data_IF_715048208732
#
_entry.id   IF_715048208732
#
_cell.length_a   1.000
_cell.length_b   1.000
_cell.length_c   1.000
_cell.angle_alpha   90.00
_cell.angle_beta   90.00
_cell.angle_gamma   90.00
#
_symmetry.space_group_name_H-M   'P 1'
#
loop_
_entity.id
_entity.type
_entity.pdbx_description
1 polymer ?
#
# COMPACT_ATOMS: atom_id res chain seq x y z
N UNK A 1 -3.23 -1.58 -3.94
CA UNK A 1 -3.28 -0.60 -4.67
C UNK A 1 -4.67 -0.18 -4.54
N UNK A 2 -5.83 -0.59 -4.81
CA UNK A 2 -7.24 0.03 -4.23
C UNK A 2 -7.61 0.39 -3.33
N UNK A 3 -7.00 0.05 -2.25
CA UNK A 3 -7.87 0.67 -1.15
C UNK A 3 -6.92 2.25 -0.98
N UNK A 4 -5.88 2.22 -1.18
CA UNK A 4 -4.58 3.78 -1.49
C UNK A 4 -5.61 4.81 -2.45
N UNK A 5 -5.99 4.05 -3.41
CA UNK A 5 -6.37 4.90 -4.64
C UNK A 5 -7.88 5.27 -3.89
N UNK A 6 -8.80 4.65 -3.20
CA UNK A 6 -9.65 4.97 -2.70
C UNK A 6 -9.56 6.03 -1.94
N UNK A 7 -8.71 5.86 -1.23
CA UNK A 7 -8.12 7.05 -0.22
C UNK A 7 -8.09 8.32 -0.60
N UNK A 8 -6.94 8.33 -1.81
CA UNK A 8 -6.27 9.25 -2.45
C UNK A 8 -6.85 10.03 -3.00
N UNK A 9 -7.74 9.17 -4.43
CA UNK A 9 -7.58 9.63 -5.10
C UNK A 9 -7.13 9.29 -6.55
N UNK A 10 -5.49 8.77 -6.37
CA UNK A 10 -4.53 8.32 -7.21
C UNK A 10 -3.83 7.49 -6.63
N UNK A 11 -3.02 6.92 -7.59
CA UNK A 11 -2.43 5.99 -7.20
C UNK A 11 -0.71 5.82 -6.76
N UNK A 12 -0.02 5.03 -6.09
CA UNK A 12 1.29 5.25 -5.03
C UNK A 12 2.12 5.81 -5.72
N UNK A 13 2.42 4.97 -7.29
CA UNK A 13 3.39 5.35 -7.87
C UNK A 13 2.97 6.65 -8.77
N UNK A 14 1.98 7.21 -8.89
CA UNK A 14 1.31 7.57 -10.03
C UNK A 14 2.48 9.27 -10.44
N UNK A 15 3.48 9.84 -9.58
CA UNK A 15 4.37 10.46 -9.82
C UNK A 15 5.52 9.87 -10.89
N UNK A 16 5.59 8.71 -11.00
CA UNK A 16 6.46 8.13 -12.08
C UNK A 16 5.83 8.06 -13.02
N UNK A 17 6.44 9.02 -14.48
CA UNK A 17 5.27 9.42 -16.01
C UNK A 17 5.67 8.26 -16.66
N UNK A 18 7.28 7.73 -17.27
CA UNK A 18 7.00 6.12 -18.03
C UNK A 18 6.30 4.84 -17.29
N UNK A 19 5.97 4.12 -17.96
CA UNK A 19 5.86 3.13 -17.35
C UNK A 19 6.82 2.07 -17.01
N UNK A 20 7.65 2.18 -18.74
CA UNK A 20 8.83 1.33 -18.04
C UNK A 20 9.57 1.14 -17.16
N UNK A 21 10.09 2.95 -16.74
CA UNK A 21 10.84 3.47 -15.29
C UNK A 21 9.74 2.95 -14.39
N UNK A 22 8.30 2.71 -14.46
CA UNK A 22 7.69 2.53 -12.91
C UNK A 22 7.70 0.83 -12.71
N UNK A 23 7.96 -0.01 -13.78
CA UNK A 23 7.80 -0.93 -13.03
C UNK A 23 9.09 -1.26 -12.52
N UNK A 24 10.44 -0.71 -13.36
CA UNK A 24 11.98 -1.09 -12.76
C UNK A 24 12.17 -0.12 -11.43
N UNK A 25 11.33 0.52 -11.28
CA UNK A 25 11.17 1.59 -10.35
C UNK A 25 10.56 0.98 -8.61
N UNK A 26 9.42 0.42 -9.05
CA UNK A 26 8.79 -0.36 -8.48
C UNK A 26 9.39 -2.08 -7.80
N UNK A 27 10.25 -2.72 -8.95
CA UNK A 27 10.90 -3.99 -8.71
C UNK A 27 11.98 -3.51 -7.70
N UNK A 28 12.99 -2.38 -7.54
CA UNK A 28 13.90 -1.94 -7.82
C UNK A 28 13.62 -1.59 -5.80
N UNK A 29 12.39 -0.90 -5.61
CA UNK A 29 12.15 -0.53 -4.35
C UNK A 29 12.70 -1.21 -3.02
N UNK A 30 13.67 -0.99 -2.27
CA UNK A 30 14.25 -1.26 -1.14
C UNK A 30 13.16 -0.98 0.30
N UNK A 31 12.10 -0.07 -0.17
CA UNK A 31 11.54 0.46 1.25
C UNK A 31 9.92 0.51 0.64
N UNK A 32 8.92 0.93 1.41
CA UNK A 32 7.49 0.68 1.01
C UNK A 32 7.20 1.90 0.53
N UNK A 33 6.14 1.89 -0.34
CA UNK A 33 5.29 3.58 -0.69
C UNK A 33 5.48 4.44 0.22
N UNK A 34 5.65 5.44 0.20
CA UNK A 34 5.61 6.72 0.86
C UNK A 34 3.46 6.70 1.19
N UNK A 35 3.34 6.81 2.11
CA UNK A 35 1.78 6.71 2.90
C UNK A 35 1.58 8.22 3.27
N UNK A 36 0.83 9.02 2.60
CA UNK A 36 0.57 10.62 3.49
C UNK A 36 0.00 10.17 4.14
N UNK A 37 -0.64 11.90 5.36
CA UNK A 37 -0.57 11.16 6.78
C UNK A 37 -2.42 10.75 6.97
N UNK A 38 -2.82 9.96 7.66
CA UNK A 38 -3.86 9.71 7.24
C UNK A 38 -4.35 9.95 8.74
N UNK A 39 -5.11 10.32 9.50
CA UNK A 39 -6.08 10.06 10.68
C UNK A 39 -6.33 9.22 11.42
N UNK A 40 -7.14 8.04 10.77
CA UNK A 40 -7.76 6.80 11.14
C UNK A 40 -6.07 5.85 11.12
N UNK A 41 -5.79 5.31 12.35
CA UNK A 41 -4.59 4.91 12.75
C UNK A 41 -4.73 3.02 12.05
N UNK A 42 -5.95 2.67 12.28
CA UNK A 42 -6.41 1.43 11.77
C UNK A 42 -6.28 1.27 10.36
N UNK A 43 -7.00 2.19 9.20
CA UNK A 43 -6.87 2.21 8.26
C UNK A 43 -5.50 2.35 7.42
N UNK A 44 -4.27 3.28 8.26
CA UNK A 44 -3.15 3.94 7.98
C UNK A 44 -2.35 2.75 7.69
N UNK A 45 -3.07 1.41 9.20
CA UNK A 45 -1.79 0.66 9.67
C UNK A 45 -2.11 -0.55 8.07
N UNK A 46 -3.67 -1.02 8.62
CA UNK A 46 -3.92 -1.87 7.13
C UNK A 46 -3.63 -1.91 5.76
N UNK A 47 -3.50 -0.30 5.32
CA UNK A 47 -2.79 0.09 4.63
C UNK A 47 -1.15 0.25 3.87
N UNK A 48 -0.36 0.07 5.28
CA UNK A 48 0.92 0.22 5.56
C UNK A 48 0.93 -1.71 5.07
N UNK A 49 0.44 -2.87 5.95
CA UNK A 49 0.65 -3.69 5.54
C UNK A 49 0.11 -4.08 4.06
N UNK A 50 -1.10 -4.00 3.64
CA UNK A 50 -1.16 -4.16 2.36
C UNK A 50 0.33 -3.75 1.30
N UNK A 51 0.59 -2.48 1.64
CA UNK A 51 1.61 -1.75 0.63
C UNK A 51 3.19 -2.74 0.96
N UNK A 52 3.45 -3.68 1.71
CA UNK A 52 4.81 -4.42 1.93
C UNK A 52 5.44 -4.91 0.93
N UNK A 53 6.79 -4.03 0.68
CA UNK A 53 7.05 -4.91 -0.68
C UNK A 53 7.54 -5.94 -0.69
N UNK A 54 8.06 -6.42 0.16
CA UNK A 54 8.65 -7.69 1.03
C UNK A 54 7.29 -8.82 1.07
N UNK A 55 7.22 -9.50 0.00
CA UNK A 55 5.92 -10.57 0.52
C UNK A 55 5.88 -11.20 1.54
N UNK A 56 6.80 -11.45 2.23
CA UNK A 56 7.12 -12.27 3.45
C UNK A 56 6.63 -11.70 4.06
N UNK A 57 6.57 -10.35 4.69
CA UNK A 57 6.22 -9.29 5.44
C UNK A 57 4.29 -8.74 5.22
N UNK A 58 3.94 -9.58 4.28
CA UNK A 58 2.82 -9.00 3.45
C UNK A 58 1.83 -9.90 4.04
N UNK A 59 0.89 -9.48 4.95
CA UNK A 59 0.02 -10.59 5.42
C UNK A 59 -1.17 -10.71 4.27
N UNK A 60 -1.56 -12.16 4.37
CA UNK A 60 -2.68 -12.75 3.39
C UNK A 60 -3.56 -11.96 3.51
N UNK A 61 -5.14 -11.70 2.34
CA UNK A 61 -6.00 -11.96 2.16
C UNK A 61 -7.12 -12.07 3.58
N UNK A 62 -6.50 -13.55 3.96
CA UNK A 62 -7.57 -13.56 5.06
C UNK A 62 -6.93 -13.62 6.09
N UNK A 63 -5.74 -13.00 6.54
CA UNK A 63 -5.02 -12.13 7.95
C UNK A 63 -5.09 -10.75 8.16
N UNK A 64 -5.56 -9.82 6.60
CA UNK A 64 -5.63 -9.06 6.72
C UNK A 64 -6.77 -8.62 6.95
N UNK A 65 -8.31 -9.47 6.58
CA UNK A 65 -9.60 -9.35 6.64
C UNK A 65 -9.55 -9.59 8.02
N UNK A 66 -8.86 -10.04 9.19
CA UNK A 66 -9.11 -10.36 10.84
C UNK A 66 -8.64 -8.43 11.34
N UNK A 67 -8.13 -8.02 10.55
CA UNK A 67 -7.50 -6.56 10.74
C UNK A 67 -8.64 -5.26 11.31
N UNK A 68 -7.80 -4.72 13.05
CA UNK A 68 -9.38 -3.90 13.06
C UNK A 68 -9.73 -2.90 12.05
N UNK A 69 -9.38 -2.60 10.75
CA UNK A 69 -9.93 -1.57 10.06
C UNK A 69 -11.54 -2.56 9.64
N UNK A 70 -11.37 -3.86 9.27
CA UNK A 70 -12.02 -4.54 8.61
C UNK A 70 -13.06 -5.46 9.44
N UNK A 71 -12.89 -5.67 10.63
CA UNK A 71 -13.07 -6.85 11.68
C UNK A 71 -14.45 -5.56 12.54
N UNK A 72 -14.93 -4.30 12.32
CA UNK A 72 -15.60 -3.98 12.79
C UNK A 72 -16.91 -3.65 12.72
#
# INVERSE_FOLDING_TARGET
>A
VLLFEMIFGYRPFEHVQDNYDKMSYIARLAQNPIIPPITNNNLRDALQQCLQINPIHRPSAEQLLQHPFFSN
#
